data_IF_165952553776
#
_entry.id   IF_165952553776
#
_cell.length_a   1.000
_cell.length_b   1.000
_cell.length_c   1.000
_cell.angle_alpha   90.00
_cell.angle_beta   90.00
_cell.angle_gamma   90.00
#
_symmetry.space_group_name_H-M   'P 1'
#
loop_
_entity.id
_entity.type
_entity.pdbx_description
1 polymer ?
#
# COMPACT_ATOMS: atom_id res chain seq x y z
N UNK A 1 -13.42 63.08 -7.01
CA UNK A 1 -12.56 61.96 -6.02
C UNK A 1 -12.89 60.68 -6.28
N UNK A 2 -12.69 59.51 -7.34
CA UNK A 2 -13.06 58.89 -7.26
C UNK A 2 -11.82 57.64 -6.70
N UNK A 3 -12.21 57.26 -5.20
CA UNK A 3 -11.50 56.10 -4.57
C UNK A 3 -11.38 54.90 -5.01
N UNK A 4 -9.92 54.77 -5.58
CA UNK A 4 -9.59 53.48 -6.33
C UNK A 4 -9.70 52.38 -5.16
N UNK A 5 -10.82 51.43 -5.15
CA UNK A 5 -11.00 50.18 -4.37
C UNK A 5 -10.02 49.40 -5.07
N UNK A 6 -8.85 48.82 -4.87
CA UNK A 6 -7.86 48.46 -4.59
C UNK A 6 -8.23 47.03 -4.40
N UNK A 7 -8.01 45.72 -5.41
CA UNK A 7 -8.59 44.68 -5.36
C UNK A 7 -7.81 43.92 -4.24
N UNK A 8 -7.81 43.20 -3.58
CA UNK A 8 -7.03 42.13 -2.75
C UNK A 8 -6.13 41.81 -3.34
N UNK A 9 -4.70 41.76 -3.35
CA UNK A 9 -4.15 41.23 -4.22
C UNK A 9 -4.44 39.34 -4.17
N UNK A 10 -4.61 38.31 -4.85
CA UNK A 10 -4.81 37.14 -4.54
C UNK A 10 -3.15 36.90 -3.96
N UNK A 11 -2.79 36.65 -2.99
CA UNK A 11 -2.03 36.13 -2.44
C UNK A 11 -2.32 33.88 -2.80
N UNK A 12 -1.44 33.68 -3.41
CA UNK A 12 -1.56 32.24 -3.65
C UNK A 12 -1.52 32.03 -2.21
N UNK A 13 -2.87 30.96 -2.03
CA UNK A 13 -3.58 29.88 -1.10
C UNK A 13 -2.55 28.96 -0.51
N UNK A 14 -1.36 29.30 -0.08
CA UNK A 14 -0.23 27.89 0.23
C UNK A 14 -1.03 27.39 1.63
N UNK A 15 -1.55 26.38 1.94
CA UNK A 15 -1.62 25.45 3.14
C UNK A 15 -0.44 24.73 3.14
N UNK A 16 -0.27 24.70 4.11
CA UNK A 16 1.09 23.70 4.85
C UNK A 16 0.82 22.48 4.37
N UNK A 17 -0.46 21.74 4.33
CA UNK A 17 -0.94 21.09 3.94
C UNK A 17 -0.10 20.67 2.42
N UNK A 18 -0.25 21.31 1.39
CA UNK A 18 -0.14 21.37 0.52
C UNK A 18 1.43 21.48 0.08
N UNK A 19 2.33 22.48 0.81
CA UNK A 19 3.33 22.23 1.33
C UNK A 19 4.04 21.08 1.61
N UNK A 20 4.05 20.13 2.51
CA UNK A 20 3.72 19.23 2.97
C UNK A 20 4.13 17.77 1.87
N UNK A 21 2.92 18.23 1.22
CA UNK A 21 2.45 17.08 0.28
C UNK A 21 3.64 17.11 -1.23
N UNK A 22 3.33 18.47 -1.36
CA UNK A 22 4.59 18.87 -2.53
C UNK A 22 6.00 18.66 -2.19
N UNK A 23 6.61 18.23 -0.95
CA UNK A 23 7.59 17.52 -0.28
C UNK A 23 7.98 16.38 -0.82
N UNK A 24 6.98 15.39 0.47
CA UNK A 24 6.82 14.37 0.38
C UNK A 24 5.73 13.26 -0.94
N UNK A 25 5.08 14.33 -1.32
CA UNK A 25 4.14 13.02 -2.64
C UNK A 25 4.72 12.51 -3.44
N UNK A 26 5.77 13.35 -4.09
CA UNK A 26 6.42 12.89 -4.97
C UNK A 26 7.41 11.08 -5.17
N UNK A 27 7.33 10.86 -4.09
CA UNK A 27 8.05 9.59 -3.51
C UNK A 27 7.25 8.41 -2.94
N UNK A 28 5.92 9.00 -2.57
CA UNK A 28 4.58 8.19 -2.58
C UNK A 28 4.12 7.46 -4.10
N UNK A 29 3.87 6.43 -3.84
CA UNK A 29 4.16 5.44 -4.79
C UNK A 29 3.14 4.34 -4.74
N UNK A 30 2.49 3.87 -5.70
CA UNK A 30 1.09 2.71 -5.80
C UNK A 30 1.83 1.51 -5.84
N UNK A 31 1.81 0.43 -5.33
CA UNK A 31 2.23 -1.21 -5.37
C UNK A 31 1.17 -1.75 -5.64
N UNK A 32 1.11 -2.60 -7.06
CA UNK A 32 0.59 -3.56 -7.45
C UNK A 32 1.00 -5.12 -7.05
N UNK A 33 0.27 -5.85 -6.81
CA UNK A 33 0.96 -7.41 -6.84
C UNK A 33 0.16 -8.38 -7.62
N UNK A 34 0.17 -9.25 -8.20
CA UNK A 34 -0.08 -10.12 -8.85
C UNK A 34 0.13 -11.77 -8.20
N UNK A 35 -0.64 -12.26 -7.36
CA UNK A 35 -0.42 -13.63 -7.15
C UNK A 35 -1.43 -14.86 -7.61
N UNK A 36 -0.46 -16.23 -8.36
CA UNK A 36 -0.64 -16.92 -8.77
C UNK A 36 -1.36 -17.95 -8.01
N UNK A 37 -3.09 -18.11 -7.50
CA UNK A 37 -3.52 -18.98 -6.92
C UNK A 37 -3.87 -20.18 -7.47
N UNK A 38 -3.36 -21.75 -7.56
CA UNK A 38 -4.64 -23.05 -8.42
C UNK A 38 -4.92 -23.38 -7.64
N UNK A 39 -6.46 -22.93 -7.48
CA UNK A 39 -7.93 -23.61 -7.31
C UNK A 39 -7.67 -24.82 -7.29
N UNK A 40 -7.65 -25.79 -6.30
CA UNK A 40 -7.62 -27.25 -6.78
C UNK A 40 -8.89 -27.11 -7.63
N UNK A 41 -9.36 -27.68 -8.43
CA UNK A 41 -10.64 -28.07 -9.28
C UNK A 41 -10.53 -29.27 -9.15
N UNK A 42 -11.21 -30.01 -7.84
CA UNK A 42 -11.35 -31.36 -7.41
C UNK A 42 -12.70 -31.29 -7.01
N UNK A 43 -13.78 -32.49 -7.38
CA UNK A 43 -14.76 -32.83 -6.47
C UNK A 43 -14.56 -33.31 -5.02
N UNK A 44 -14.99 -33.04 -4.13
CA UNK A 44 -14.09 -33.94 -3.31
C UNK A 44 -14.62 -35.58 -3.04
N UNK A 45 -13.74 -35.59 -2.74
CA UNK A 45 -13.86 -37.39 -2.76
C UNK A 45 -15.02 -37.84 -1.97
N UNK A 46 -14.81 -37.21 -1.37
CA UNK A 46 -16.72 -37.63 -0.62
C UNK A 46 -18.04 -37.78 -1.42
N UNK A 47 -17.63 -36.59 -2.22
CA UNK A 47 -18.84 -37.05 -3.28
C UNK A 47 -18.70 -37.69 -4.35
N UNK A 48 -17.09 -38.02 -5.01
CA UNK A 48 -17.10 -38.90 -5.33
C UNK A 48 -17.31 -40.15 -5.05
N UNK A 49 -17.46 -40.65 -3.98
CA UNK A 49 -18.02 -42.14 -3.56
C UNK A 49 -19.38 -42.36 -3.06
N UNK A 50 -20.42 -41.20 -3.31
CA UNK A 50 -21.72 -41.30 -3.10
C UNK A 50 -22.34 -41.90 -4.67
N UNK A 51 -23.23 -42.93 -4.30
CA UNK A 51 -23.58 -43.52 -5.05
C UNK A 51 -24.54 -42.81 -6.85
N UNK A 52 -25.11 -42.24 -5.57
CA UNK A 52 -26.28 -41.19 -6.32
C UNK A 52 -26.11 -40.23 -7.35
N UNK A 53 -24.60 -39.27 -6.89
CA UNK A 53 -23.59 -38.75 -7.70
C UNK A 53 -23.27 -39.16 -9.07
N UNK A 54 -22.73 -40.47 -9.27
CA UNK A 54 -22.29 -41.32 -10.10
C UNK A 54 -23.68 -41.58 -11.15
N UNK A 55 -24.35 -41.70 -10.49
CA UNK A 55 -25.91 -42.10 -11.14
C UNK A 55 -26.37 -41.16 -12.20
N UNK A 56 -26.63 -39.89 -11.61
CA UNK A 56 -26.98 -38.75 -12.53
C UNK A 56 -25.49 -38.13 -13.13
N UNK A 57 -24.46 -38.02 -12.73
CA UNK A 57 -23.29 -36.94 -13.79
C UNK A 57 -22.39 -38.07 -14.64
N UNK A 58 -22.70 -39.23 -15.34
CA UNK A 58 -22.63 -40.14 -15.43
C UNK A 58 -21.18 -40.30 -16.57
N UNK A 59 -19.81 -40.32 -15.71
CA UNK A 59 -18.56 -40.11 -16.45
C UNK A 59 -18.03 -39.14 -16.85
N UNK A 60 -18.58 -37.91 -17.22
CA UNK A 60 -18.37 -37.26 -17.79
C UNK A 60 -17.77 -35.75 -16.61
N UNK A 61 -18.07 -36.13 -15.50
CA UNK A 61 -17.91 -34.50 -14.89
C UNK A 61 -16.43 -35.29 -13.95
N UNK A 62 -15.78 -36.22 -14.22
CA UNK A 62 -14.30 -36.38 -14.02
C UNK A 62 -13.11 -35.52 -14.71
N UNK A 63 -12.82 -34.49 -14.01
CA UNK A 63 -11.53 -33.63 -14.53
C UNK A 63 -11.83 -32.44 -14.75
N UNK A 64 -12.29 -30.92 -14.02
CA UNK A 64 -11.83 -29.79 -14.26
C UNK A 64 -10.50 -29.88 -13.89
N UNK A 65 -9.89 -29.46 -15.31
CA UNK A 65 -8.62 -28.99 -14.61
C UNK A 65 -8.11 -27.87 -14.16
N UNK A 66 -7.56 -28.17 -12.96
CA UNK A 66 -6.79 -26.88 -11.61
C UNK A 66 -6.92 -25.68 -12.11
N UNK A 67 -8.07 -24.77 -12.21
CA UNK A 67 -7.90 -23.78 -12.75
C UNK A 67 -6.44 -22.77 -12.42
N UNK A 68 -5.90 -21.88 -12.53
CA UNK A 68 -5.21 -20.88 -12.43
C UNK A 68 -5.63 -19.51 -12.24
N UNK A 69 -6.02 -18.97 -11.06
CA UNK A 69 -6.47 -17.62 -11.25
C UNK A 69 -5.29 -16.82 -10.69
N UNK A 70 -5.30 -15.52 -11.17
CA UNK A 70 -4.45 -14.78 -10.76
C UNK A 70 -5.30 -13.34 -9.78
N UNK A 71 -4.88 -13.36 -8.70
CA UNK A 71 -5.37 -12.46 -7.71
C UNK A 71 -4.63 -10.97 -7.65
N UNK A 72 -5.44 -9.79 -7.62
CA UNK A 72 -4.51 -9.11 -7.73
C UNK A 72 -4.38 -8.32 -6.07
N UNK A 73 -3.71 -7.58 -5.95
CA UNK A 73 -3.65 -7.17 -4.54
C UNK A 73 -2.97 -5.45 -5.04
N UNK A 74 -3.08 -4.66 -3.99
CA UNK A 74 -2.63 -3.41 -4.21
C UNK A 74 -2.84 -2.53 -2.85
N UNK A 75 -1.60 -1.69 -2.88
CA UNK A 75 -1.55 -0.68 -1.62
C UNK A 75 -0.39 0.17 -2.12
N UNK A 76 0.41 0.98 -0.90
CA UNK A 76 1.35 2.64 -1.15
C UNK A 76 2.17 1.95 -0.35
N UNK A 77 3.56 2.38 -1.41
CA UNK A 77 5.15 2.40 -0.76
C UNK A 77 5.83 3.54 -0.35
N UNK A 78 6.55 4.05 -0.10
CA UNK A 78 7.39 5.44 0.07
C UNK A 78 8.98 5.10 -0.31
N UNK A 79 9.32 6.00 -1.29
CA UNK A 79 10.75 6.04 -1.98
C UNK A 79 11.04 6.33 -0.85
N UNK A 80 12.37 5.55 -0.21
CA UNK A 80 13.42 5.94 0.79
C UNK A 80 14.65 6.59 0.58
N UNK A 81 15.21 5.87 -0.76
CA UNK A 81 16.77 5.52 -1.01
C UNK A 81 16.43 6.04 -3.15
N UNK A 82 17.30 7.17 -3.58
CA UNK A 82 16.91 7.79 -4.60
C UNK A 82 16.95 6.47 -5.31
N UNK A 83 17.94 5.56 -5.52
CA UNK A 83 18.69 4.64 -6.06
C UNK A 83 17.27 3.35 -6.67
N UNK A 84 16.31 3.56 -5.72
CA UNK A 84 14.97 2.67 -6.11
C UNK A 84 14.61 1.90 -4.56
N UNK A 85 14.98 1.57 -3.83
CA UNK A 85 14.44 1.60 -2.25
C UNK A 85 13.46 1.86 -2.34
N UNK A 86 11.96 1.27 -2.02
CA UNK A 86 10.89 1.80 -1.45
C UNK A 86 10.42 0.58 0.06
N UNK A 87 10.00 1.34 0.67
CA UNK A 87 9.59 0.95 1.70
C UNK A 87 7.76 0.54 1.47
N UNK A 88 7.11 -0.67 2.08
CA UNK A 88 5.92 -0.99 1.96
C UNK A 88 5.64 -1.63 3.20
N UNK A 89 4.56 -2.36 3.46
CA UNK A 89 3.97 -3.64 4.55
C UNK A 89 4.17 -4.75 3.67
N UNK A 90 4.81 -5.68 4.36
CA UNK A 90 4.81 -6.90 4.19
C UNK A 90 3.73 -7.71 3.59
N UNK A 91 2.30 -7.77 4.33
CA UNK A 91 1.33 -8.17 3.69
C UNK A 91 1.30 -8.09 2.16
N UNK A 92 1.53 -6.65 1.64
CA UNK A 92 0.96 -5.97 0.64
C UNK A 92 2.12 -6.82 -0.59
N UNK A 93 2.99 -7.34 -0.31
CA UNK A 93 4.11 -8.05 -1.21
C UNK A 93 4.20 -9.65 -0.85
N UNK A 94 3.77 -9.88 0.41
CA UNK A 94 3.80 -11.39 0.46
C UNK A 94 3.01 -12.53 -0.42
N UNK A 95 4.03 -13.44 -0.61
CA UNK A 95 3.09 -14.34 -1.63
C UNK A 95 2.77 -14.16 -3.17
N UNK A 96 3.18 -12.98 -3.43
CA UNK A 96 3.48 -12.46 -4.78
C UNK A 96 4.68 -12.69 -6.08
N UNK A 97 3.76 -13.10 -6.90
CA UNK A 97 4.35 -13.84 -8.01
C UNK A 97 5.06 -12.52 -9.54
N UNK A 98 4.41 -11.14 -8.28
CA UNK A 98 4.77 -10.16 -9.56
C UNK A 98 4.48 -8.93 -9.18
N UNK A 99 5.51 -8.09 -8.62
CA UNK A 99 5.14 -6.59 -8.16
C UNK A 99 5.20 -5.48 -9.23
N UNK A 100 4.82 -4.56 -9.41
CA UNK A 100 4.50 -3.55 -9.44
C UNK A 100 4.64 -1.92 -9.31
N UNK A 101 5.33 -1.29 -9.41
CA UNK A 101 5.18 -0.39 -8.69
C UNK A 101 5.00 1.39 -9.03
N UNK A 102 3.83 2.10 -9.64
CA UNK A 102 3.24 2.84 -10.23
C UNK A 102 3.78 4.38 -9.38
N UNK A 103 4.41 5.05 -10.25
CA UNK A 103 5.04 5.99 -9.69
C UNK A 103 3.73 7.55 -10.26
N UNK A 104 3.99 8.54 -9.34
CA UNK A 104 2.73 9.76 -9.83
C UNK A 104 3.15 10.56 -11.24
N UNK A 105 4.43 10.27 -11.74
CA UNK A 105 4.69 11.17 -13.10
C UNK A 105 4.38 9.36 -13.97
N UNK A 106 3.41 8.71 -13.93
CA UNK A 106 3.03 8.01 -14.87
C UNK A 106 3.40 6.80 -15.02
N UNK A 107 4.69 6.79 -14.85
CA UNK A 107 5.69 5.22 -15.19
C UNK A 107 5.38 4.43 -13.66
N UNK A 108 5.25 3.40 -14.50
CA UNK A 108 5.43 1.58 -13.99
C UNK A 108 6.66 1.28 -14.04
N UNK A 109 7.10 0.67 -12.82
CA UNK A 109 8.40 0.25 -12.68
C UNK A 109 8.25 -1.38 -12.31
N UNK A 110 8.96 -2.31 -12.55
CA UNK A 110 8.71 -3.74 -12.40
C UNK A 110 9.65 -4.08 -10.40
N UNK A 111 9.17 -4.29 -9.86
CA UNK A 111 9.63 -4.39 -8.34
C UNK A 111 10.15 -5.84 -8.34
N UNK A 112 11.21 -5.80 -7.58
CA UNK A 112 11.87 -6.62 -6.78
C UNK A 112 12.02 -7.01 -5.24
N UNK A 113 10.98 -8.06 -4.72
CA UNK A 113 11.41 -8.04 -3.21
C UNK A 113 12.59 -8.05 -3.01
N UNK A 114 13.30 -7.00 -1.58
CA UNK A 114 14.86 -7.14 -1.54
C UNK A 114 14.78 -8.18 -0.15
N UNK A 115 13.48 -7.33 0.83
CA UNK A 115 13.76 -8.42 2.50
C UNK A 115 12.00 -8.15 2.44
N UNK A 116 11.46 -9.57 3.74
CA UNK A 116 10.47 -9.37 4.25
C UNK A 116 10.49 -9.19 5.81
N UNK A 117 9.90 -8.82 6.72
CA UNK A 117 9.39 -8.93 7.79
C UNK A 117 8.06 -9.16 8.34
N UNK A 118 8.26 -10.30 8.73
CA UNK A 118 6.40 -10.23 8.75
C UNK A 118 5.84 -9.91 10.13
N UNK A 119 6.82 -9.78 10.94
CA UNK A 119 6.71 -9.23 12.61
C UNK A 119 6.77 -7.97 12.91
N UNK A 120 7.35 -7.02 11.96
CA UNK A 120 7.27 -5.84 11.60
C UNK A 120 5.97 -5.46 11.04
N UNK A 121 5.54 -6.18 10.17
CA UNK A 121 5.11 -6.03 8.49
C UNK A 121 5.17 -4.94 7.79
N UNK A 122 6.47 -5.22 7.36
CA UNK A 122 7.60 -3.97 6.85
C UNK A 122 8.25 -5.28 5.85
N UNK A 123 8.31 -4.43 4.44
CA UNK A 123 9.08 -5.16 3.13
C UNK A 123 9.92 -3.89 2.53
N UNK A 124 10.88 -4.27 2.13
CA UNK A 124 11.49 -3.64 1.21
C UNK A 124 11.82 -4.03 -0.56
N UNK A 125 11.19 -2.97 -1.40
CA UNK A 125 10.86 -3.49 -2.81
C UNK A 125 12.12 -2.63 -3.52
N UNK A 126 12.85 -3.31 -4.56
CA UNK A 126 13.73 -2.25 -5.08
C UNK A 126 12.83 -2.50 -6.78
N UNK A 127 13.09 -0.96 -7.48
CA UNK A 127 12.87 -0.67 -9.07
C UNK A 127 14.43 -0.28 -9.35
N UNK A 128 14.69 -0.52 -10.52
CA UNK A 128 15.28 -0.35 -11.47
C UNK A 128 14.89 1.41 -12.24
N UNK A 129 15.40 2.10 -12.04
CA UNK A 129 15.71 3.70 -13.14
C UNK A 129 16.53 4.22 -13.53
N UNK A 130 16.63 4.68 -14.42
CA UNK A 130 17.62 5.42 -15.15
C UNK A 130 17.81 6.65 -14.77
N UNK A 131 17.08 7.38 -14.13
CA UNK A 131 17.11 8.76 -13.09
C UNK A 131 16.95 8.38 -11.92
N UNK A 132 17.65 9.32 -11.02
CA UNK A 132 17.26 9.12 -9.53
C UNK A 132 16.11 9.55 -9.52
N UNK A 133 15.51 8.71 -8.42
CA UNK A 133 13.74 9.02 -7.99
C UNK A 133 13.76 10.27 -6.85
N UNK A 134 12.44 10.48 -6.92
CA UNK A 134 12.20 11.16 -5.69
C UNK A 134 12.23 10.31 -4.53
N UNK A 135 12.66 11.28 -3.41
CA UNK A 135 12.67 10.47 -1.89
C UNK A 135 12.29 11.74 -0.86
N UNK A 136 11.29 10.64 0.23
CA UNK A 136 10.78 10.66 0.87
C UNK A 136 11.66 11.31 2.04
N UNK A 137 11.91 12.44 2.77
CA UNK A 137 13.02 12.69 3.62
C UNK A 137 12.67 12.15 5.19
N UNK A 138 12.79 11.10 5.85
CA UNK A 138 12.78 10.45 6.93
C UNK A 138 13.31 11.63 8.15
N UNK A 139 11.91 11.62 9.34
CA UNK A 139 12.21 12.01 10.21
C UNK A 139 12.76 11.48 11.60
N UNK A 140 12.50 11.80 12.80
CA UNK A 140 12.90 10.98 13.93
C UNK A 140 11.55 10.55 14.57
N UNK A 141 11.10 9.65 14.96
CA UNK A 141 9.87 9.14 14.93
C UNK A 141 9.49 9.30 16.70
N UNK A 142 10.94 9.55 17.47
CA UNK A 142 10.87 9.72 18.92
C UNK A 142 10.74 11.57 19.64
N UNK A 143 10.36 12.06 18.79
CA UNK A 143 10.21 13.42 18.72
C UNK A 143 8.91 13.60 18.30
N UNK A 144 8.30 12.66 18.20
CA UNK A 144 6.69 12.81 17.59
C UNK A 144 6.04 13.11 19.07
N UNK A 145 4.89 14.15 19.16
CA UNK A 145 3.92 14.20 20.38
C UNK A 145 3.03 13.89 20.06
N UNK A 146 2.05 14.04 20.85
CA UNK A 146 0.34 13.54 20.87
C UNK A 146 0.31 15.02 21.14
N UNK A 147 -1.10 15.29 19.55
CA UNK A 147 -1.52 16.64 19.47
C UNK A 147 -0.30 17.46 18.08
N UNK A 148 0.36 16.70 17.90
CA UNK A 148 1.25 17.23 16.22
C UNK A 148 -0.10 16.85 15.29
N UNK A 149 0.37 17.78 14.18
CA UNK A 149 -0.30 17.67 12.94
C UNK A 149 0.57 16.62 12.16
N UNK A 150 -0.57 15.64 11.44
CA UNK A 150 -0.84 14.62 11.25
C UNK A 150 -1.34 14.25 9.67
N UNK A 151 -0.51 14.66 8.69
CA UNK A 151 -0.64 14.57 6.84
C UNK A 151 -0.45 12.72 6.52
N UNK A 152 -1.16 12.33 6.33
CA UNK A 152 -1.13 10.61 5.58
C UNK A 152 -1.77 11.10 3.76
N UNK A 153 -0.44 10.55 3.88
CA UNK A 153 -0.66 10.25 2.34
C UNK A 153 -0.27 9.02 1.50
N UNK A 154 -1.16 8.49 0.60
CA UNK A 154 -1.87 7.33 0.21
C UNK A 154 -2.18 7.85 -1.34
N UNK A 155 -1.57 6.55 -2.29
CA UNK A 155 -1.97 5.95 -3.25
C UNK A 155 -2.74 5.27 -3.40
N UNK A 156 -3.51 5.01 -3.21
CA UNK A 156 -4.54 3.49 -3.69
C UNK A 156 -5.69 3.65 -5.03
N UNK A 157 -4.85 4.80 -5.59
CA UNK A 157 -5.45 4.25 -7.21
C UNK A 157 -4.67 4.60 -8.36
N UNK A 158 -3.59 5.21 -8.19
CA UNK A 158 -2.52 5.94 -9.13
C UNK A 158 -3.03 6.84 -10.07
N UNK A 159 -4.08 7.56 -9.68
CA UNK A 159 -4.34 8.56 -10.59
C UNK A 159 -4.21 9.64 -9.76
N UNK A 160 -3.94 9.94 -8.23
CA UNK A 160 -3.43 11.13 -7.62
C UNK A 160 -3.24 10.84 -6.47
N UNK A 161 -2.55 11.51 -5.82
CA UNK A 161 -2.18 11.37 -4.29
C UNK A 161 -3.52 11.60 -3.39
N UNK A 162 -3.94 10.59 -2.41
CA UNK A 162 -5.30 10.68 -1.55
C UNK A 162 -4.33 11.48 -0.25
N UNK A 163 -5.03 12.37 0.19
CA UNK A 163 -4.26 13.56 1.56
C UNK A 163 -5.39 13.27 2.61
N UNK A 164 -5.17 12.79 3.55
CA UNK A 164 -5.59 13.24 4.61
C UNK A 164 -5.37 13.89 5.93
N UNK A 165 -5.95 14.82 7.00
CA UNK A 165 -4.86 15.60 7.96
C UNK A 165 -5.88 15.79 9.31
N UNK A 166 -5.12 14.88 10.39
CA UNK A 166 -5.42 14.65 11.38
C UNK A 166 -4.36 15.07 12.33
N UNK A 167 -4.51 14.61 13.98
CA UNK A 167 -3.31 14.78 14.55
C UNK A 167 -2.74 13.44 15.30
N UNK A 168 -1.67 13.05 15.37
CA UNK A 168 -1.52 12.22 16.54
C UNK A 168 -1.69 12.31 17.97
N UNK A 169 -2.69 11.08 18.31
CA UNK A 169 -3.29 10.65 19.18
C UNK A 169 -2.77 9.99 20.25
N UNK A 170 -1.65 9.03 19.59
CA UNK A 170 -0.50 8.27 20.83
C UNK A 170 0.48 7.95 20.06
N UNK A 171 1.65 8.21 20.44
CA UNK A 171 3.01 7.43 20.12
C UNK A 171 3.59 5.88 20.72
N UNK A 172 3.03 5.00 21.51
CA UNK A 172 3.41 4.01 21.88
C UNK A 172 2.22 3.22 22.37
N UNK A 173 1.24 2.63 21.18
CA UNK A 173 0.13 2.24 21.28
C UNK A 173 1.01 0.68 20.90
N UNK A 174 0.91 0.20 21.85
CA UNK A 174 1.74 -1.69 21.64
C UNK A 174 0.53 -2.42 20.93
N UNK A 175 1.19 -3.09 19.84
CA UNK A 175 0.18 -3.73 18.97
C UNK A 175 -0.78 -5.10 19.53
N UNK A 176 -0.27 -5.63 20.93
CA UNK A 176 -0.69 -6.59 21.02
C UNK A 176 -2.16 -6.12 21.98
N UNK A 177 -2.38 -5.36 22.49
CA UNK A 177 -3.32 -4.41 23.53
C UNK A 177 -4.16 -4.16 22.01
N UNK A 178 -4.14 -4.25 20.59
CA UNK A 178 -5.36 -3.59 19.94
C UNK A 178 -6.07 -5.36 19.72
N UNK A 179 -5.17 -6.51 20.13
CA UNK A 179 -5.54 -7.84 19.57
C UNK A 179 -4.89 -8.12 18.55
N UNK A 180 -4.04 -7.43 17.83
CA UNK A 180 -2.86 -7.83 16.82
C UNK A 180 -1.69 -8.82 17.42
N UNK A 181 -2.13 -10.23 18.44
CA UNK A 181 -1.41 -11.10 18.48
C UNK A 181 0.30 -11.15 17.62
N UNK A 182 -0.16 -11.53 16.77
CA UNK A 182 1.36 -11.51 15.95
C UNK A 182 2.43 -10.51 15.61
N UNK A 183 1.73 -9.52 15.91
CA UNK A 183 2.69 -8.11 15.79
C UNK A 183 3.45 -7.42 16.83
N UNK A 184 4.45 -7.62 16.99
CA UNK A 184 5.12 -6.85 17.94
C UNK A 184 6.12 -5.56 17.97
N UNK A 185 5.26 -4.84 17.80
CA UNK A 185 5.55 -3.23 17.63
C UNK A 185 5.08 -2.10 18.21
N UNK A 186 5.05 -0.78 18.95
CA UNK A 186 4.56 0.24 19.19
C UNK A 186 4.23 0.85 17.85
N UNK A 187 2.71 1.47 17.83
CA UNK A 187 2.14 2.18 16.75
C UNK A 187 2.16 3.35 17.45
N UNK A 188 2.04 4.36 15.89
CA UNK A 188 1.94 5.64 16.25
C UNK A 188 0.29 5.75 15.88
N UNK A 189 -0.22 6.61 16.64
CA UNK A 189 -1.74 6.60 16.15
C UNK A 189 -2.36 7.84 15.89
N UNK A 190 -3.09 8.15 14.63
CA UNK A 190 -4.21 9.57 14.04
C UNK A 190 -5.34 9.49 13.74
N UNK A 191 -5.42 10.05 14.31
CA UNK A 191 -7.05 10.70 13.20
C UNK A 191 -7.31 10.91 12.04
N UNK A 192 -5.80 10.59 10.94
CA UNK A 192 -6.01 11.34 9.70
C UNK A 192 -6.54 10.49 9.25
N UNK A 193 -7.83 10.32 8.46
CA UNK A 193 -8.54 9.34 7.74
C UNK A 193 -9.20 9.76 6.46
#
# INVERSE_FOLDING_TARGET
>A
MAQGVVPPSAGAHSSFVAEAVRRAGPAVVRIDTERRVTTGGGIPQAFLLDPLFRQFFGGTALGAPPSQRTERGQGTGVIFQADGLILTNAHVVDGSSRVQVGLVDGRTLEGSVVGIDPITDLAVVRVASATPLPVAPLGNSDAVQVGDWAIAVGNPFGLDNTVTLGIISSTNRNASKLGITDKRLDLIQTDAA
#
